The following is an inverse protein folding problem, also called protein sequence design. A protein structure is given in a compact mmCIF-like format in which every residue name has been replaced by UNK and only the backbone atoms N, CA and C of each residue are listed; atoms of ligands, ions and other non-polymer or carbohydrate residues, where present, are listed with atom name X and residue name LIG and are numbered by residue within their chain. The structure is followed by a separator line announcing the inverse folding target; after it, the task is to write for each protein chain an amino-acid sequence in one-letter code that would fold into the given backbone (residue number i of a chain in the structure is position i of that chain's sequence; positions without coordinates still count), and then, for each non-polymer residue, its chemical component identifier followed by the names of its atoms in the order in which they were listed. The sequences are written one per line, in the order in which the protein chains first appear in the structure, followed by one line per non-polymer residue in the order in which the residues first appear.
data_IF_702018099462
#
_entry.id   IF_702018099462
#
_cell.length_a   1.000
_cell.length_b   1.000
_cell.length_c   1.000
_cell.angle_alpha   90.00
_cell.angle_beta   90.00
_cell.angle_gamma   90.00
#
_symmetry.space_group_name_H-M   'P 1'
#
loop_
_entity.id
_entity.type
_entity.pdbx_description
1 polymer ?
#
# COMPACT_ATOMS: atom_id res chain seq x y z
N UNK A 1 76.63 -6.70 -14.78
CA UNK A 1 76.31 -5.95 -13.34
C UNK A 1 74.33 -6.28 -14.03
N UNK A 2 73.79 -7.02 -13.25
CA UNK A 2 72.71 -7.95 -13.08
C UNK A 2 71.95 -7.03 -12.68
N UNK A 3 70.97 -6.58 -12.62
CA UNK A 3 69.52 -6.04 -11.13
C UNK A 3 68.86 -6.77 -11.66
N UNK A 4 68.36 -6.97 -10.35
CA UNK A 4 66.77 -7.91 -9.79
C UNK A 4 65.83 -6.61 -9.71
N UNK A 5 64.49 -7.81 -10.27
CA UNK A 5 63.55 -7.14 -10.59
C UNK A 5 62.67 -7.34 -9.10
N UNK A 6 62.24 -6.01 -8.42
CA UNK A 6 61.39 -6.32 -7.45
C UNK A 6 59.49 -6.16 -7.89
N UNK A 7 58.94 -6.99 -7.87
CA UNK A 7 57.58 -7.64 -8.28
C UNK A 7 56.83 -6.76 -7.19
N UNK A 8 55.88 -5.60 -7.39
CA UNK A 8 55.09 -5.22 -6.38
C UNK A 8 53.93 -5.61 -6.52
N UNK A 9 53.10 -6.56 -5.82
CA UNK A 9 52.29 -6.88 -5.86
C UNK A 9 50.85 -5.75 -5.27
N UNK A 10 50.34 -5.13 -6.33
CA UNK A 10 49.14 -4.53 -5.99
C UNK A 10 47.90 -4.96 -5.53
N UNK A 11 47.27 -5.13 -4.14
CA UNK A 11 46.35 -5.70 -3.83
C UNK A 11 45.36 -4.86 -3.86
N UNK A 12 43.99 -4.86 -5.01
CA UNK A 12 43.28 -4.39 -4.69
C UNK A 12 41.64 -4.81 -3.70
N UNK A 13 41.73 -4.00 -2.58
CA UNK A 13 40.90 -4.37 -1.61
C UNK A 13 39.34 -3.86 -2.18
N UNK A 14 38.18 -4.23 -2.87
CA UNK A 14 36.96 -4.27 -3.19
C UNK A 14 36.87 -3.61 -1.90
N UNK A 15 36.10 -2.46 -1.46
CA UNK A 15 35.43 -2.10 -0.54
C UNK A 15 34.05 -2.34 -0.60
N UNK A 16 32.85 -3.01 -0.48
CA UNK A 16 31.89 -2.78 -1.00
C UNK A 16 30.88 -2.15 -0.19
N UNK A 17 30.77 -0.60 -0.25
CA UNK A 17 29.85 0.25 0.75
C UNK A 17 28.72 -0.28 0.58
N UNK A 18 28.19 -0.77 1.56
CA UNK A 18 26.68 -0.87 2.20
C UNK A 18 25.90 0.42 1.79
N UNK A 19 24.87 0.41 0.75
CA UNK A 19 23.96 1.66 0.12
C UNK A 19 23.70 1.92 1.79
N UNK A 20 23.85 3.43 2.02
CA UNK A 20 22.95 3.55 3.11
C UNK A 20 21.17 3.31 2.34
N UNK A 21 20.17 2.65 3.28
CA UNK A 21 18.81 2.16 2.93
C UNK A 21 18.32 4.09 2.95
N UNK A 22 18.18 4.62 2.23
CA UNK A 22 17.34 5.91 2.39
C UNK A 22 16.18 5.63 2.52
N UNK A 23 15.29 6.45 4.25
CA UNK A 23 13.87 6.00 4.50
C UNK A 23 13.60 6.33 3.40
N UNK A 24 12.43 5.04 2.96
CA UNK A 24 11.56 5.66 1.26
C UNK A 24 10.41 6.38 2.05
N UNK A 25 9.97 7.20 0.63
CA UNK A 25 8.94 8.47 0.91
C UNK A 25 7.81 7.58 1.51
N UNK A 26 7.16 8.25 2.42
CA UNK A 26 5.94 7.37 3.03
C UNK A 26 4.99 7.97 2.07
N UNK A 27 3.85 6.76 1.47
CA UNK A 27 2.76 7.03 0.75
C UNK A 27 1.98 8.14 0.66
N UNK A 28 1.77 8.98 -0.36
CA UNK A 28 0.30 9.84 0.19
C UNK A 28 -0.83 9.30 0.33
N UNK A 29 -1.63 9.97 1.79
CA UNK A 29 -2.94 9.19 1.60
C UNK A 29 -3.96 10.06 1.11
N UNK A 30 -4.79 9.52 -0.05
CA UNK A 30 -6.22 10.00 -0.36
C UNK A 30 -7.44 9.48 -0.26
N UNK A 31 -8.46 10.31 0.17
CA UNK A 31 -9.54 9.91 0.21
C UNK A 31 -10.57 10.00 -1.18
N UNK A 32 -10.78 8.89 -1.79
CA UNK A 32 -11.60 9.14 -2.64
C UNK A 32 -13.16 9.00 -2.52
N UNK A 33 -13.94 10.15 -2.32
CA UNK A 33 -15.14 10.05 -2.33
C UNK A 33 -16.09 10.02 -3.32
N UNK A 34 -17.62 8.96 -2.99
CA UNK A 34 -18.10 8.21 -4.63
C UNK A 34 -19.50 7.87 -3.90
N UNK A 35 -20.57 7.90 -5.24
CA UNK A 35 -22.02 7.68 -5.15
C UNK A 35 -22.70 9.28 -5.41
N UNK A 36 -24.10 8.29 -5.61
CA UNK A 36 -24.91 9.44 -5.99
C UNK A 36 -25.52 8.76 -7.24
N UNK A 37 -26.50 9.50 -8.08
CA UNK A 37 -27.54 9.19 -9.50
C UNK A 37 -26.69 8.49 -10.59
N UNK A 38 -25.78 9.25 -10.98
CA UNK A 38 -25.22 9.20 -11.75
C UNK A 38 -24.04 8.81 -13.15
N UNK A 39 -23.46 7.68 -12.67
CA UNK A 39 -22.36 7.34 -12.73
C UNK A 39 -22.27 5.87 -12.22
N UNK A 40 -21.51 4.76 -12.61
CA UNK A 40 -21.28 3.37 -12.09
C UNK A 40 -19.88 3.39 -11.06
N UNK A 41 -20.54 4.26 -10.18
CA UNK A 41 -19.40 5.09 -8.90
C UNK A 41 -19.13 3.46 -8.28
N UNK A 42 -19.61 2.44 -8.51
CA UNK A 42 -19.15 0.95 -8.07
C UNK A 42 -17.90 0.37 -9.34
N UNK A 43 -17.54 0.66 -10.32
CA UNK A 43 -16.86 0.06 -11.08
C UNK A 43 -15.63 1.13 -10.65
N UNK A 44 -15.99 2.38 -11.35
CA UNK A 44 -15.36 3.65 -11.25
C UNK A 44 -14.50 3.42 -9.97
N UNK A 45 -14.66 3.89 -8.77
CA UNK A 45 -13.68 3.87 -7.39
C UNK A 45 -13.01 2.72 -7.63
N UNK A 46 -13.03 1.81 -7.91
CA UNK A 46 -11.83 0.18 -8.35
C UNK A 46 -10.83 0.90 -9.49
N UNK A 47 -11.10 1.22 -10.16
CA UNK A 47 -10.45 1.76 -11.99
C UNK A 47 -9.55 3.05 -11.06
N UNK A 48 -10.51 3.91 -10.52
CA UNK A 48 -9.46 5.10 -10.01
C UNK A 48 -8.40 5.03 -8.92
N UNK A 49 -9.05 3.91 -7.77
CA UNK A 49 -7.93 3.79 -7.17
C UNK A 49 -6.82 2.32 -7.32
N UNK A 50 -7.23 1.80 -8.12
CA UNK A 50 -5.85 0.88 -9.06
C UNK A 50 -5.45 1.81 -9.98
N UNK A 51 -6.05 2.57 -10.60
CA UNK A 51 -5.32 3.60 -11.68
C UNK A 51 -3.83 4.17 -10.94
N UNK A 52 -4.27 4.55 -9.75
CA UNK A 52 -3.21 5.87 -8.88
C UNK A 52 -2.72 4.81 -8.47
N UNK A 53 -2.74 3.82 -7.83
CA UNK A 53 -1.73 3.44 -6.88
C UNK A 53 -1.46 2.18 -7.67
N UNK A 54 -1.42 2.02 -8.74
CA UNK A 54 -0.25 1.30 -9.75
C UNK A 54 1.03 2.56 -10.80
N UNK A 55 0.26 3.63 -10.51
CA UNK A 55 1.09 4.46 -11.42
C UNK A 55 1.91 5.75 -10.03
N UNK A 56 1.53 5.73 -8.98
CA UNK A 56 2.16 6.57 -8.15
C UNK A 56 2.34 5.75 -6.39
N UNK A 57 3.12 6.61 -5.43
CA UNK A 57 3.13 6.61 -4.31
C UNK A 57 2.31 7.05 -3.37
N UNK A 58 1.07 6.36 -3.29
CA UNK A 58 -0.34 7.07 -3.02
C UNK A 58 -1.20 5.36 -2.44
N UNK A 59 -1.88 5.65 -1.38
CA UNK A 59 -2.57 4.83 -0.76
C UNK A 59 -4.11 5.18 -0.81
N UNK A 60 -5.10 4.72 -1.12
CA UNK A 60 -6.41 5.33 -1.61
C UNK A 60 -7.22 4.83 -0.78
N UNK A 61 -7.95 5.29 0.05
CA UNK A 61 -8.82 4.93 0.99
C UNK A 61 -10.71 5.44 0.00
N UNK A 62 -10.96 4.47 -0.31
CA UNK A 62 -12.62 4.62 -0.96
C UNK A 62 -14.03 4.65 0.35
N UNK A 63 -14.44 5.83 0.01
CA UNK A 63 -15.73 5.76 0.76
C UNK A 63 -16.82 5.97 -0.21
N UNK A 64 -17.49 5.28 -0.47
CA UNK A 64 -18.48 5.26 -1.57
C UNK A 64 -20.36 5.30 -0.78
N UNK A 65 -20.86 6.60 -0.63
CA UNK A 65 -21.83 6.31 0.34
C UNK A 65 -23.15 6.95 -0.87
N UNK A 66 -24.09 7.36 -0.24
CA UNK A 66 -25.21 8.37 -0.62
C UNK A 66 -26.57 7.67 -1.84
N UNK A 67 -25.78 6.30 -2.16
CA UNK A 67 -26.85 5.73 -3.06
C UNK A 67 -27.14 5.75 -4.68
N UNK A 68 -28.39 5.94 -5.16
CA UNK A 68 -28.80 6.66 -6.25
C UNK A 68 -29.15 7.99 -6.82
N UNK A 69 -29.42 8.58 -5.53
CA UNK A 69 -30.00 10.31 -5.25
C UNK A 69 -29.15 11.08 -5.29
N UNK A 70 -29.87 12.56 -5.84
CA UNK A 70 -29.00 13.89 -6.46
C UNK A 70 -28.99 14.27 -4.67
N UNK A 71 -30.11 13.94 -3.86
CA UNK A 71 -29.93 15.03 -2.84
C UNK A 71 -29.48 14.38 -1.46
N UNK A 72 -29.43 13.22 -1.40
CA UNK A 72 -28.22 12.47 -0.29
C UNK A 72 -26.81 13.48 0.42
N UNK A 73 -27.01 13.47 1.72
CA UNK A 73 -26.15 14.06 2.60
C UNK A 73 -25.38 12.72 2.99
N UNK A 74 -24.46 12.83 2.86
CA UNK A 74 -23.60 11.51 2.88
C UNK A 74 -22.88 11.55 4.80
N UNK A 75 -23.52 10.39 5.44
CA UNK A 75 -22.77 10.08 7.10
C UNK A 75 -21.29 10.92 6.85
N UNK A 76 -20.40 10.53 6.28
CA UNK A 76 -18.86 10.91 6.10
C UNK A 76 -19.14 12.09 6.61
N UNK A 77 -19.96 13.32 5.67
CA UNK A 77 -19.64 14.42 6.06
C UNK A 77 -19.84 15.19 7.59
N UNK A 78 -21.02 14.32 8.03
CA UNK A 78 -21.48 14.65 9.87
C UNK A 78 -20.16 14.65 10.92
N UNK A 79 -19.15 13.64 10.39
CA UNK A 79 -17.60 14.03 11.07
C UNK A 79 -16.89 15.50 10.84
N UNK A 80 -16.84 15.91 12.04
CA UNK A 80 -16.42 17.83 11.92
C UNK A 80 -14.84 17.05 11.18
N UNK A 81 -14.80 16.04 11.45
CA UNK A 81 -12.71 15.91 11.35
C UNK A 81 -12.73 14.51 10.20
N UNK A 82 -13.73 14.13 9.48
CA UNK A 82 -13.52 13.50 7.96
C UNK A 82 -12.20 13.29 6.96
N UNK A 83 -11.60 14.48 7.48
CA UNK A 83 -10.57 14.87 6.33
C UNK A 83 -9.11 14.32 7.34
N UNK A 84 -9.10 14.30 8.31
CA UNK A 84 -7.70 14.12 9.32
C UNK A 84 -7.02 12.46 8.42
N UNK A 85 -5.89 13.05 8.70
CA UNK A 85 -4.83 11.90 8.39
C UNK A 85 -4.98 11.78 6.70
N UNK A 86 -5.50 12.39 5.87
CA UNK A 86 -5.52 12.70 4.33
C UNK A 86 -4.78 13.80 3.90
N UNK A 87 -4.22 13.67 3.31
CA UNK A 87 -3.12 14.13 2.26
C UNK A 87 -3.57 14.99 1.19
N UNK A 88 -4.77 14.64 0.45
CA UNK A 88 -5.71 15.17 -0.38
C UNK A 88 -6.78 14.14 -0.60
N UNK A 89 -7.90 15.08 -1.01
CA UNK A 89 -9.30 14.30 -1.35
C UNK A 89 -9.58 14.77 -2.86
N UNK A 90 -10.40 13.53 -3.57
CA UNK A 90 -10.43 12.98 -4.95
C UNK A 90 -12.51 12.95 -4.40
N UNK A 91 -12.87 14.00 -5.10
CA UNK A 91 -14.67 13.88 -5.11
C UNK A 91 -14.82 13.61 -6.57
N UNK A 92 -15.63 12.64 -6.31
CA UNK A 92 -16.33 11.34 -7.79
C UNK A 92 -17.07 11.21 -7.61
N UNK A 93 -18.51 12.28 -6.93
CA UNK A 93 -19.71 12.02 -6.61
C UNK A 93 -20.86 12.96 -7.04
N UNK A 94 -22.15 12.63 -6.79
CA UNK A 94 -23.35 13.37 -8.03
C UNK A 94 -24.44 13.38 -6.64
N UNK A 95 -24.49 14.60 -6.21
CA UNK A 95 -25.80 15.19 -5.26
C UNK A 95 -25.61 16.89 -5.42
N UNK A 96 -25.98 16.90 -6.22
CA UNK A 96 -26.72 17.89 -7.14
C UNK A 96 -27.37 18.99 -6.57
N UNK A 97 -28.66 17.85 -5.81
CA UNK A 97 -29.69 18.36 -5.54
C UNK A 97 -29.71 18.36 -3.78
N UNK A 98 -28.37 19.00 -3.17
CA UNK A 98 -28.63 19.40 -1.79
C UNK A 98 -28.04 20.70 -1.37
N UNK A 99 -29.26 21.26 -1.52
CA UNK A 99 -29.61 22.85 -1.46
C UNK A 99 -29.25 23.43 0.29
N UNK A 100 -28.01 23.26 0.68
CA UNK A 100 -28.10 23.72 1.88
C UNK A 100 -26.57 24.13 2.34
N UNK A 101 -26.21 25.07 2.18
CA UNK A 101 -25.00 25.91 2.57
C UNK A 101 -24.09 25.49 3.39
N UNK A 102 -24.58 25.49 4.47
CA UNK A 102 -23.82 25.00 6.19
C UNK A 102 -23.50 23.34 5.89
N UNK A 103 -24.03 22.88 4.59
CA UNK A 103 -23.55 21.28 4.08
C UNK A 103 -22.10 21.42 3.23
N UNK A 104 -22.18 22.62 2.66
CA UNK A 104 -21.27 22.70 1.56
C UNK A 104 -20.05 23.48 2.37
N UNK A 105 -20.32 24.58 3.03
CA UNK A 105 -19.58 25.14 3.74
C UNK A 105 -18.23 23.67 4.51
N UNK A 106 -19.06 22.83 5.38
CA UNK A 106 -18.73 22.13 6.13
C UNK A 106 -17.71 21.04 5.17
N UNK A 107 -18.01 20.48 3.82
CA UNK A 107 -17.07 19.57 2.59
C UNK A 107 -16.00 20.87 2.31
N UNK A 108 -16.07 22.39 2.44
CA UNK A 108 -15.24 23.38 1.65
C UNK A 108 -14.03 23.38 3.10
N UNK A 109 -14.49 23.55 4.20
CA UNK A 109 -13.74 23.89 5.44
C UNK A 109 -12.20 23.29 5.52
N UNK A 110 -12.53 21.96 5.17
CA UNK A 110 -10.52 21.62 4.89
C UNK A 110 -10.19 21.87 3.62
N UNK A 111 -10.44 22.21 3.03
CA UNK A 111 -10.23 22.70 1.65
C UNK A 111 -9.67 24.25 1.89
N UNK A 112 -10.47 25.16 2.48
CA UNK A 112 -9.98 26.24 3.01
C UNK A 112 -9.00 26.10 3.90
N UNK A 113 -8.51 25.48 4.70
CA UNK A 113 -7.33 25.31 5.82
C UNK A 113 -6.22 24.67 4.90
N UNK A 114 -6.24 24.34 3.69
CA UNK A 114 -5.24 24.00 2.98
C UNK A 114 -5.00 22.28 2.51
N UNK A 115 -5.98 21.60 2.55
CA UNK A 115 -6.59 20.47 2.11
C UNK A 115 -6.42 20.65 0.93
N UNK A 116 -5.35 19.95 -0.10
CA UNK A 116 -5.72 20.02 -1.65
C UNK A 116 -7.08 18.90 -1.90
N UNK A 117 -7.61 19.40 -3.50
CA UNK A 117 -8.49 18.68 -3.76
C UNK A 117 -8.37 18.09 -5.31
N UNK A 118 -9.48 17.16 -5.96
CA UNK A 118 -9.19 16.79 -7.04
C UNK A 118 -10.92 16.67 -7.46
N UNK A 119 -11.17 17.46 -8.46
CA UNK A 119 -12.92 17.36 -8.44
C UNK A 119 -12.87 16.61 -10.18
N UNK A 120 -13.92 15.48 -9.94
CA UNK A 120 -13.97 14.38 -11.15
C UNK A 120 -15.32 14.61 -11.65
N UNK A 121 -15.55 14.96 -12.84
CA UNK A 121 -16.69 14.83 -13.81
C UNK A 121 -17.77 15.30 -12.95
N UNK A 122 -18.57 14.49 -12.53
CA UNK A 122 -19.73 15.16 -11.80
C UNK A 122 -19.87 15.85 -10.69
N UNK A 123 -18.80 15.72 -9.87
CA UNK A 123 -18.52 16.88 -8.52
C UNK A 123 -18.67 17.93 -8.97
N UNK A 124 -18.21 18.44 -9.60
CA UNK A 124 -18.60 19.66 -10.30
C UNK A 124 -19.83 19.90 -10.29
N UNK A 125 -21.17 18.91 -10.46
CA UNK A 125 -22.33 19.92 -10.70
C UNK A 125 -23.32 19.45 -8.62
N UNK A 126 -22.34 18.68 -8.03
CA UNK A 126 -22.74 19.16 -6.61
C UNK A 126 -23.23 19.91 -5.86
N UNK A 127 -24.17 20.22 -4.83
CA UNK A 127 -24.28 21.27 -3.94
C UNK A 127 -24.13 22.07 -4.62
N UNK A 128 -25.76 22.52 -5.64
CA UNK A 128 -26.69 23.92 -5.91
C UNK A 128 -27.26 24.65 -4.52
N UNK A 129 -26.77 24.99 -3.83
CA UNK A 129 -27.32 25.49 -2.84
C UNK A 129 -27.44 26.93 -2.93
N UNK A 130 -27.20 27.46 -4.06
CA UNK A 130 -27.91 28.83 -4.21
C UNK A 130 -26.66 29.74 -4.26
N UNK A 131 -25.72 29.44 -3.64
CA UNK A 131 -24.15 29.90 -3.60
C UNK A 131 -23.77 29.49 -4.74
N UNK A 132 -22.54 30.50 -5.17
CA UNK A 132 -21.42 30.23 -5.92
C UNK A 132 -19.81 29.28 -5.32
N UNK A 133 -19.85 28.67 -3.67
CA UNK A 133 -18.87 28.51 -2.90
C UNK A 133 -18.06 27.23 -3.57
N UNK A 134 -18.75 26.33 -3.88
CA UNK A 134 -18.75 24.85 -4.67
C UNK A 134 -18.03 25.17 -6.22
N UNK A 135 -18.76 25.94 -6.68
CA UNK A 135 -18.26 26.16 -8.36
C UNK A 135 -16.87 27.08 -7.94
N UNK A 136 -16.56 28.06 -6.94
CA UNK A 136 -15.37 28.35 -6.69
C UNK A 136 -14.21 27.69 -6.00
N UNK A 137 -14.12 26.76 -5.65
CA UNK A 137 -13.90 25.77 -5.41
C UNK A 137 -12.89 24.35 -6.68
N UNK A 138 -14.39 23.98 -7.45
CA UNK A 138 -14.34 23.47 -8.34
C UNK A 138 -13.39 24.02 -9.36
N UNK A 139 -13.26 25.45 -9.30
CA UNK A 139 -12.60 26.30 -10.86
C UNK A 139 -13.38 26.67 -11.61
N UNK A 140 -14.79 25.92 -12.04
CA UNK A 140 -15.56 26.25 -13.07
C UNK A 140 -17.11 25.97 -12.31
N UNK A 141 -17.63 26.81 -13.29
CA UNK A 141 -19.35 26.72 -13.15
C UNK A 141 -19.94 26.07 -14.37
N UNK A 142 -20.50 24.51 -13.95
CA UNK A 142 -21.56 23.92 -15.01
C UNK A 142 -22.61 23.62 -14.78
N UNK A 143 -23.74 23.61 -15.14
CA UNK A 143 -24.72 22.86 -14.45
C UNK A 143 -25.52 21.82 -15.56
N UNK A 144 -24.77 21.62 -16.62
CA UNK A 144 -25.34 21.01 -17.54
C UNK A 144 -24.29 20.35 -18.69
N UNK A 145 -24.75 19.58 -19.28
CA UNK A 145 -23.84 18.62 -20.57
C UNK A 145 -24.72 18.41 -21.73
N UNK A 146 -23.61 18.57 -22.59
CA UNK A 146 -24.74 18.17 -24.38
C UNK A 146 -24.47 16.67 -24.23
N UNK A 147 -24.32 15.91 -25.34
CA UNK A 147 -24.53 14.52 -26.08
C UNK A 147 -23.49 14.16 -25.66
N UNK A 148 -23.94 12.83 -25.63
CA UNK A 148 -22.85 11.32 -25.44
C UNK A 148 -22.01 10.80 -26.59
N UNK A 149 -20.95 11.30 -26.42
CA UNK A 149 -19.84 10.96 -28.37
C UNK A 149 -18.77 10.86 -27.38
N UNK A 150 -17.78 10.31 -28.07
CA UNK A 150 -16.28 10.81 -28.51
C UNK A 150 -15.77 11.67 -28.64
N UNK A 151 -14.62 12.48 -28.15
CA UNK A 151 -14.25 13.54 -28.54
C UNK A 151 -12.42 13.83 -27.94
N UNK A 152 -12.30 14.48 -29.00
CA UNK A 152 -10.65 14.63 -28.92
C UNK A 152 -10.53 15.60 -27.85
N UNK A 153 -9.80 15.52 -26.91
CA UNK A 153 -9.19 16.47 -25.97
C UNK A 153 -7.68 17.06 -26.32
N UNK A 154 -8.20 18.32 -26.33
CA UNK A 154 -6.98 19.50 -27.30
C UNK A 154 -6.20 19.99 -25.44
N UNK A 155 -5.14 19.79 -26.25
CA UNK A 155 -3.80 20.41 -24.79
C UNK A 155 -3.86 22.07 -25.27
N UNK A 156 -3.85 22.71 -24.14
CA UNK A 156 -3.86 24.07 -23.96
C UNK A 156 -2.50 24.84 -23.49
N UNK A 157 -2.27 23.75 -22.11
CA UNK A 157 -1.08 24.23 -22.09
C UNK A 157 -0.12 23.15 -21.57
N UNK A 158 0.56 22.85 -22.51
CA UNK A 158 1.36 21.37 -22.98
C UNK A 158 2.95 22.36 -21.92
N UNK A 159 2.64 22.87 -21.31
CA UNK A 159 4.22 23.53 -20.74
C UNK A 159 3.81 22.82 -19.24
N UNK A 160 2.50 22.85 -18.72
CA UNK A 160 2.37 22.30 -17.64
C UNK A 160 2.55 20.74 -17.17
N UNK A 161 3.47 20.65 -15.91
CA UNK A 161 3.87 19.04 -15.80
C UNK A 161 2.99 18.22 -15.49
N UNK A 162 1.20 18.19 -15.46
CA UNK A 162 0.33 17.57 -15.56
C UNK A 162 0.55 17.12 -16.91
N UNK A 163 0.63 18.09 -17.82
CA UNK A 163 0.37 17.63 -19.61
C UNK A 163 1.03 16.79 -20.33
N UNK A 164 2.30 16.70 -19.57
CA UNK A 164 3.66 15.41 -20.13
C UNK A 164 3.15 14.33 -20.61
N UNK A 165 3.70 14.07 -21.51
CA UNK A 165 3.18 12.63 -22.56
C UNK A 165 1.93 12.88 -22.70
N UNK A 166 0.83 13.60 -22.87
CA UNK A 166 -0.50 13.86 -23.19
C UNK A 166 -0.62 14.31 -24.72
N UNK A 167 0.56 14.85 -25.31
CA UNK A 167 0.56 15.35 -26.50
C UNK A 167 0.27 16.75 -26.88
N UNK A 168 -0.30 16.73 -27.98
CA UNK A 168 -1.34 18.14 -28.76
C UNK A 168 -2.55 17.97 -28.47
N UNK A 169 -3.07 16.44 -28.30
CA UNK A 169 -3.84 16.32 -28.10
C UNK A 169 -4.55 14.40 -27.81
N UNK A 170 -5.57 13.67 -26.97
CA UNK A 170 -5.77 11.99 -27.35
C UNK A 170 -7.44 12.12 -27.29
N UNK A 171 -7.37 10.75 -27.56
CA UNK A 171 -9.09 10.64 -27.87
C UNK A 171 -9.41 10.52 -26.51
N UNK A 172 -10.27 10.72 -26.52
CA UNK A 172 -12.06 10.58 -25.08
C UNK A 172 -12.68 9.46 -25.50
N UNK A 173 -12.54 8.19 -25.55
CA UNK A 173 -13.46 7.27 -26.58
C UNK A 173 -14.93 6.94 -26.09
N UNK A 174 -15.13 8.15 -24.91
CA UNK A 174 -16.28 7.50 -24.64
C UNK A 174 -16.84 8.93 -23.81
N UNK A 175 -17.34 10.03 -24.46
CA UNK A 175 -17.77 11.42 -23.28
C UNK A 175 -19.05 11.75 -22.80
N UNK A 176 -19.23 12.96 -22.14
CA UNK A 176 -20.00 13.48 -22.08
C UNK A 176 -19.53 14.77 -21.99
N UNK A 177 -19.91 15.84 -22.94
CA UNK A 177 -19.12 17.12 -23.12
C UNK A 177 -19.65 18.27 -22.16
N UNK A 178 -19.30 18.82 -21.07
CA UNK A 178 -19.75 19.49 -20.30
C UNK A 178 -20.02 20.99 -21.08
N UNK A 179 -20.88 21.47 -20.43
CA UNK A 179 -21.25 22.92 -20.76
C UNK A 179 -20.60 23.92 -19.69
N UNK A 180 -19.34 24.82 -20.25
CA UNK A 180 -18.75 25.48 -19.08
C UNK A 180 -19.15 27.10 -18.80
N UNK A 181 -20.14 27.51 -18.04
CA UNK A 181 -21.00 28.55 -17.96
C UNK A 181 -19.48 29.40 -17.32
N UNK A 182 -18.70 29.29 -16.37
CA UNK A 182 -17.64 30.05 -16.08
C UNK A 182 -16.55 29.47 -15.97
N UNK A 183 -15.49 30.01 -16.44
CA UNK A 183 -14.19 29.62 -15.49
C UNK A 183 -13.78 30.44 -15.05
N UNK A 184 -13.47 30.44 -13.69
CA UNK A 184 -13.40 31.52 -12.55
C UNK A 184 -11.64 31.74 -12.82
N UNK A 185 -11.37 33.19 -12.58
CA UNK A 185 -9.80 33.40 -12.61
C UNK A 185 -8.88 32.97 -12.07
N UNK A 186 -9.45 31.99 -10.81
CA UNK A 186 -8.46 31.31 -9.97
C UNK A 186 -7.99 30.44 -10.62
N UNK A 187 -8.71 29.70 -11.67
CA UNK A 187 -8.76 28.45 -12.68
C UNK A 187 -7.87 28.60 -13.93
N UNK A 188 -6.77 28.04 -13.88
CA UNK A 188 -6.10 27.63 -15.23
C UNK A 188 -6.28 26.92 -16.25
N UNK A 189 -7.45 26.39 -17.47
CA UNK A 189 -7.39 25.35 -18.23
C UNK A 189 -6.06 25.11 -18.67
N UNK A 190 -5.92 23.62 -18.89
CA UNK A 190 -4.74 22.63 -19.41
C UNK A 190 -5.51 21.85 -20.95
N UNK A 191 -6.84 21.44 -20.81
CA UNK A 191 -7.14 21.07 -21.77
C UNK A 191 -8.79 21.83 -22.28
N UNK A 192 -9.25 21.32 -23.73
CA UNK A 192 -10.56 21.41 -23.90
C UNK A 192 -10.83 20.90 -25.04
N UNK A 193 -12.32 20.63 -25.48
CA UNK A 193 -13.10 19.54 -26.00
C UNK A 193 -13.53 20.63 -27.29
N UNK A 194 -13.54 20.25 -28.47
CA UNK A 194 -14.62 20.95 -29.31
C UNK A 194 -16.47 20.70 -29.05
N UNK A 195 -17.08 21.53 -28.85
CA UNK A 195 -18.19 21.04 -28.51
C UNK A 195 -19.04 21.30 -29.90
N UNK A 196 -19.43 20.25 -30.37
CA UNK A 196 -19.67 20.08 -31.70
C UNK A 196 -21.46 20.78 -32.13
N UNK A 197 -22.45 20.88 -30.84
CA UNK A 197 -23.38 21.39 -30.50
C UNK A 197 -23.63 23.05 -30.64
N UNK A 198 -22.35 23.30 -29.69
CA UNK A 198 -22.39 24.93 -29.83
C UNK A 198 -21.30 25.89 -30.50
N UNK A 199 -20.62 24.91 -31.26
CA UNK A 199 -19.36 25.10 -32.23
C UNK A 199 -18.13 25.50 -31.09
N UNK A 200 -18.45 26.21 -29.96
CA UNK A 200 -17.30 26.55 -29.10
C UNK A 200 -16.06 25.64 -28.65
N UNK A 201 -15.47 25.78 -27.82
CA UNK A 201 -14.41 24.89 -26.84
C UNK A 201 -14.76 24.98 -25.83
N UNK A 202 -14.61 23.72 -25.26
CA UNK A 202 -15.49 23.90 -23.54
C UNK A 202 -14.32 23.07 -22.92
N UNK A 203 -14.09 23.85 -21.44
CA UNK A 203 -12.70 23.66 -20.95
C UNK A 203 -12.94 22.11 -20.22
N UNK A 204 -12.19 21.47 -20.26
CA UNK A 204 -12.36 20.07 -19.39
C UNK A 204 -11.40 19.30 -18.67
N UNK A 205 -10.30 20.14 -18.85
CA UNK A 205 -8.96 19.93 -17.52
C UNK A 205 -8.50 21.65 -17.13
N UNK A 206 -8.50 21.31 -15.67
CA UNK A 206 -7.74 22.54 -15.55
C UNK A 206 -7.23 22.31 -13.96
N UNK A 207 -6.64 23.25 -13.58
CA UNK A 207 -5.84 23.60 -12.11
C UNK A 207 -6.70 25.03 -11.45
N UNK A 208 -7.00 24.52 -10.18
CA UNK A 208 -7.54 26.07 -9.55
C UNK A 208 -6.41 26.24 -8.24
N UNK A 209 -6.70 27.68 -8.16
CA UNK A 209 -6.08 28.05 -6.74
C UNK A 209 -7.10 28.89 -5.82
N UNK A 210 -7.79 27.71 -4.93
CA UNK A 210 -8.66 27.93 -4.02
C UNK A 210 -7.86 28.76 -2.42
N UNK A 211 -7.63 29.71 -2.61
CA UNK A 211 -7.75 30.53 -1.40
C UNK A 211 -6.28 30.05 -1.37
N UNK A 212 -5.23 29.91 -2.32
CA UNK A 212 -4.30 29.42 -1.15
C UNK A 212 -3.61 27.62 -1.80
N UNK A 213 -4.58 26.97 -2.15
CA UNK A 213 -5.19 25.21 -2.16
C UNK A 213 -5.14 25.18 -2.80
N UNK A 214 -4.23 24.01 -3.82
CA UNK A 214 -4.06 23.75 -5.35
C UNK A 214 -5.37 22.60 -5.47
N UNK A 215 -6.15 23.08 -6.08
CA UNK A 215 -7.07 21.84 -7.24
C UNK A 215 -6.88 21.55 -8.14
N UNK A 216 -7.06 19.96 -8.73
CA UNK A 216 -7.29 19.58 -10.32
C UNK A 216 -8.49 19.69 -10.39
N UNK A 217 -8.90 20.08 -11.77
CA UNK A 217 -9.87 19.54 -12.04
C UNK A 217 -10.47 18.82 -13.43
N UNK A 218 -11.35 17.84 -13.79
CA UNK A 218 -11.76 17.41 -14.80
C UNK A 218 -13.17 16.98 -15.00
N UNK A 219 -13.57 17.61 -16.50
CA UNK A 219 -15.02 17.14 -16.87
C UNK A 219 -15.17 15.82 -17.22
N UNK A 220 -13.88 15.29 -17.89
CA UNK A 220 -13.85 13.95 -18.43
C UNK A 220 -14.45 12.84 -16.94
N UNK A 221 -15.03 11.40 -17.31
CA UNK A 221 -15.17 10.40 -16.79
C UNK A 221 -16.67 9.72 -16.37
N UNK A 222 -17.43 10.40 -17.48
CA UNK A 222 -18.80 10.01 -17.54
C UNK A 222 -18.97 8.32 -17.33
N UNK A 223 -17.76 7.89 -18.28
CA UNK A 223 -18.06 6.48 -19.06
C UNK A 223 -16.94 5.46 -18.59
N UNK A 224 -16.87 4.37 -17.85
CA UNK A 224 -15.74 3.39 -17.40
C UNK A 224 -14.85 2.85 -18.54
N UNK A 225 -14.80 2.96 -19.97
CA UNK A 225 -14.19 3.52 -20.92
C UNK A 225 -13.13 4.59 -20.98
N UNK A 226 -13.29 5.56 -20.64
CA UNK A 226 -12.81 6.79 -20.18
C UNK A 226 -12.01 6.56 -19.10
N UNK A 227 -12.50 6.42 -18.40
CA UNK A 227 -11.86 6.08 -16.83
C UNK A 227 -11.09 5.21 -16.58
N UNK A 228 -10.67 3.73 -17.29
CA UNK A 228 -9.90 3.24 -17.49
C UNK A 228 -8.95 3.43 -18.52
N UNK A 229 -9.21 4.66 -19.21
CA UNK A 229 -8.16 4.67 -20.13
C UNK A 229 -7.10 5.20 -19.94
N UNK A 230 -5.41 5.18 -19.61
CA UNK A 230 -4.43 5.38 -19.98
C UNK A 230 -3.72 6.20 -19.85
N UNK A 231 -4.73 7.47 -21.01
CA UNK A 231 -4.41 8.92 -21.14
C UNK A 231 -5.43 9.52 -19.52
N UNK A 232 -6.05 9.08 -19.61
CA UNK A 232 -7.24 9.44 -18.17
C UNK A 232 -6.03 9.25 -17.13
N UNK A 233 -6.00 8.47 -16.93
CA UNK A 233 -5.37 8.43 -15.46
C UNK A 233 -4.27 8.16 -15.53
N UNK A 234 -3.21 8.48 -16.20
CA UNK A 234 -2.12 9.35 -16.02
C UNK A 234 -2.17 10.86 -16.15
N UNK A 235 -3.11 11.40 -16.68
CA UNK A 235 -3.62 12.73 -16.28
C UNK A 235 -3.91 13.02 -14.51
N UNK A 236 -5.02 11.87 -14.35
CA UNK A 236 -5.49 11.75 -13.35
C UNK A 236 -4.23 11.80 -12.18
N UNK A 237 -3.60 10.92 -12.24
CA UNK A 237 -2.43 10.52 -11.33
C UNK A 237 -1.50 11.66 -11.47
N UNK A 238 -0.98 12.34 -12.17
CA UNK A 238 -0.54 13.55 -12.49
C UNK A 238 -0.87 14.74 -11.32
N UNK A 239 -2.30 15.09 -11.60
CA UNK A 239 -3.10 15.99 -11.11
C UNK A 239 -3.46 16.12 -9.52
N UNK A 240 -3.35 14.68 -9.41
CA UNK A 240 -3.44 14.37 -8.05
C UNK A 240 -2.36 14.60 -7.26
N UNK A 241 -0.53 14.32 -7.84
CA UNK A 241 0.63 14.27 -7.25
C UNK A 241 0.74 15.99 -7.27
N UNK A 242 0.22 16.91 -8.49
CA UNK A 242 0.39 18.37 -8.59
C UNK A 242 0.06 18.73 -7.27
N UNK A 243 -1.54 18.46 -7.13
CA UNK A 243 -1.99 19.29 -5.86
C UNK A 243 -1.52 19.14 -4.79
N UNK A 244 -0.81 17.51 -4.26
CA UNK A 244 0.01 17.48 -3.30
C UNK A 244 1.91 18.46 -3.37
N UNK A 245 1.52 19.20 -4.40
CA UNK A 245 3.10 19.59 -4.92
C UNK A 245 4.12 18.29 -4.63
N UNK A 246 3.89 17.23 -5.32
CA UNK A 246 4.96 16.01 -5.06
C UNK A 246 4.66 14.92 -6.67
N UNK A 247 4.82 15.98 -7.54
CA UNK A 247 4.71 15.77 -8.44
C UNK A 247 6.18 15.44 -9.14
N UNK A 248 6.60 14.49 -8.78
CA UNK A 248 8.29 14.31 -9.19
C UNK A 248 8.50 12.31 -9.31
N UNK A 249 9.69 11.97 -9.46
CA UNK A 249 9.79 11.04 -9.76
C UNK A 249 9.78 9.88 -8.37
N UNK A 250 9.90 10.75 -7.24
CA UNK A 250 9.41 10.23 -5.93
C UNK A 250 8.99 9.71 -5.59
N UNK A 251 7.47 10.05 -6.17
CA UNK A 251 6.50 10.20 -6.01
C UNK A 251 5.08 9.23 -7.37
N UNK A 252 6.21 9.61 -8.43
CA UNK A 252 5.55 8.85 -10.04
C UNK A 252 5.97 7.17 -10.02
N UNK A 253 5.84 6.36 -8.85
CA UNK A 253 5.83 5.20 -9.00
C UNK A 253 4.78 4.42 -7.70
N UNK A 254 4.44 3.36 -8.15
CA UNK A 254 3.61 2.75 -7.17
C UNK A 254 4.49 1.97 -5.75
N UNK A 255 3.75 2.04 -4.39
CA UNK A 255 4.01 1.63 -3.52
C UNK A 255 4.56 0.08 -3.71
N UNK A 256 6.05 0.18 -3.18
CA UNK A 256 6.61 -1.40 -3.51
C UNK A 256 6.69 -1.92 -2.17
N UNK A 257 5.30 -2.94 -2.35
CA UNK A 257 4.95 -4.22 -1.54
C UNK A 257 6.37 -4.67 -0.90
N UNK A 258 6.57 -4.84 0.07
CA UNK A 258 7.51 -5.12 1.43
C UNK A 258 7.45 -6.61 1.24
N UNK A 259 8.13 -7.21 0.45
CA UNK A 259 8.49 -8.60 0.32
C UNK A 259 8.97 -8.96 2.00
N UNK A 260 8.14 -10.23 2.69
CA UNK A 260 9.01 -10.83 3.54
C UNK A 260 8.99 -12.26 3.62
N UNK A 261 9.70 -13.00 3.96
CA UNK A 261 10.06 -14.28 3.86
C UNK A 261 8.52 -15.43 4.84
N UNK A 262 8.02 -16.30 4.12
CA UNK A 262 7.48 -17.16 4.39
C UNK A 262 7.48 -18.17 5.19
N UNK A 263 6.82 -18.28 6.35
CA UNK A 263 7.16 -19.14 7.87
C UNK A 263 6.52 -20.77 6.95
N UNK A 264 7.69 -21.70 6.06
CA UNK A 264 6.89 -22.54 5.96
C UNK A 264 6.65 -23.83 6.84
N UNK A 265 6.96 -23.29 8.28
CA UNK A 265 6.45 -23.98 9.34
C UNK A 265 4.90 -23.97 9.99
N UNK A 266 4.57 -23.08 9.75
CA UNK A 266 3.06 -22.28 10.01
C UNK A 266 2.10 -22.91 10.10
N UNK A 267 1.68 -23.86 10.92
CA UNK A 267 0.89 -24.72 11.08
C UNK A 267 0.44 -26.47 10.28
N UNK A 268 2.15 -26.55 10.34
CA UNK A 268 2.56 -27.86 9.78
C UNK A 268 2.53 -28.95 11.12
N UNK A 269 2.51 -30.31 10.62
CA UNK A 269 2.37 -31.15 11.65
C UNK A 269 3.68 -31.10 12.57
N UNK A 270 3.87 -31.46 13.98
CA UNK A 270 4.95 -31.16 14.81
C UNK A 270 4.95 -32.54 15.19
N UNK A 271 6.06 -32.83 16.34
CA UNK A 271 6.41 -33.66 17.31
C UNK A 271 7.91 -33.39 18.27
N UNK A 272 7.86 -33.83 19.52
CA UNK A 272 8.71 -33.66 20.05
C UNK A 272 9.35 -34.87 20.68
N UNK A 273 10.39 -35.05 21.58
CA UNK A 273 11.18 -35.74 22.31
C UNK A 273 10.33 -35.88 23.84
N UNK A 274 9.64 -34.65 23.99
CA UNK A 274 8.62 -35.14 25.68
C UNK A 274 7.68 -33.64 25.41
N UNK A 275 6.77 -33.44 26.26
CA UNK A 275 5.86 -32.38 26.14
C UNK A 275 5.61 -32.52 28.03
N UNK A 276 5.34 -31.03 27.99
CA UNK A 276 4.86 -30.46 29.33
C UNK A 276 3.38 -30.67 29.18
N UNK A 277 2.79 -31.86 29.59
CA UNK A 277 1.22 -31.80 29.47
C UNK A 277 0.25 -31.24 30.45
N UNK A 278 0.91 -30.73 31.90
CA UNK A 278 -0.10 -30.37 32.41
C UNK A 278 0.04 -28.69 32.34
N UNK A 279 0.43 -27.96 31.64
CA UNK A 279 0.37 -26.97 31.51
C UNK A 279 -0.25 -26.69 29.62
N UNK A 280 -0.39 -27.74 29.10
CA UNK A 280 -0.71 -27.66 27.71
C UNK A 280 -0.16 -27.31 26.82
N UNK A 281 1.63 -27.46 26.97
CA UNK A 281 3.10 -26.83 26.12
C UNK A 281 3.36 -27.87 25.22
N UNK A 282 1.83 -28.32 24.42
CA UNK A 282 2.33 -29.63 23.21
C UNK A 282 3.31 -28.69 22.33
N UNK A 283 3.86 -29.93 21.29
CA UNK A 283 4.83 -29.53 19.81
C UNK A 283 4.02 -28.56 19.05
N UNK A 284 2.57 -28.32 18.57
CA UNK A 284 2.26 -27.91 17.70
C UNK A 284 1.83 -26.09 18.17
N UNK A 285 2.63 -26.02 19.29
CA UNK A 285 1.79 -24.53 19.67
C UNK A 285 3.44 -23.55 19.48
N UNK A 286 4.22 -24.43 18.78
CA UNK A 286 5.88 -23.80 18.46
C UNK A 286 5.78 -23.11 16.89
N UNK A 287 4.32 -23.70 16.42
CA UNK A 287 4.28 -23.51 15.00
C UNK A 287 2.71 -22.89 14.39
N UNK A 288 2.14 -21.99 15.85
CA UNK A 288 0.70 -21.53 15.65
C UNK A 288 0.48 -20.42 15.19
N UNK A 289 1.93 -19.31 15.23
CA UNK A 289 1.61 -18.07 15.10
C UNK A 289 1.44 -17.54 16.32
N UNK A 290 1.24 -18.15 17.39
CA UNK A 290 0.48 -17.09 18.76
C UNK A 290 1.58 -17.61 19.68
N UNK A 291 2.43 -16.36 19.53
CA UNK A 291 3.41 -16.21 20.71
C UNK A 291 2.77 -16.00 22.38
N UNK A 292 1.78 -15.91 22.42
CA UNK A 292 1.46 -16.89 23.88
C UNK A 292 1.70 -18.06 24.34
N UNK A 293 1.33 -19.37 23.00
CA UNK A 293 1.78 -20.26 23.35
C UNK A 293 2.58 -21.12 22.72
N UNK A 294 3.40 -22.03 23.25
CA UNK A 294 4.50 -22.79 23.67
C UNK A 294 4.54 -24.54 23.23
N UNK A 295 5.33 -24.51 22.85
CA UNK A 295 5.96 -26.31 22.99
C UNK A 295 6.85 -26.15 24.37
N UNK A 296 7.14 -26.61 25.50
CA UNK A 296 7.96 -27.08 26.62
C UNK A 296 8.13 -28.37 26.68
N UNK A 297 9.59 -29.05 27.04
CA UNK A 297 10.02 -30.92 27.17
C UNK A 297 9.28 -30.76 28.77
N UNK A 298 9.29 -32.05 28.78
CA UNK A 298 8.34 -32.49 29.84
C UNK A 298 9.14 -32.47 31.54
N UNK A 299 10.90 -31.99 31.32
CA UNK A 299 11.65 -32.10 32.29
C UNK A 299 12.81 -31.07 31.74
N UNK A 300 14.04 -31.24 32.75
CA UNK A 300 15.17 -30.02 32.33
C UNK A 300 16.17 -30.15 31.41
N UNK A 301 15.99 -32.23 31.61
CA UNK A 301 17.18 -32.49 30.87
C UNK A 301 17.32 -32.59 30.18
N UNK A 302 18.69 -32.61 29.38
CA UNK A 302 19.14 -32.71 28.04
C UNK A 302 19.73 -33.80 27.19
N UNK A 303 19.84 -34.24 26.40
CA UNK A 303 19.24 -33.25 25.07
C UNK A 303 17.65 -33.44 25.02
N UNK A 304 16.66 -32.50 24.52
CA UNK A 304 15.39 -32.61 24.18
C UNK A 304 15.28 -32.55 22.74
N UNK A 305 14.17 -32.87 21.94
CA UNK A 305 14.46 -32.33 20.71
C UNK A 305 12.77 -31.66 20.28
N UNK A 306 12.37 -31.17 19.51
CA UNK A 306 11.13 -30.57 18.63
C UNK A 306 11.29 -30.64 17.08
N UNK A 307 10.48 -31.44 16.73
CA UNK A 307 10.45 -31.02 15.28
C UNK A 307 9.25 -30.91 14.38
N UNK A 308 9.09 -30.71 13.08
CA UNK A 308 8.32 -30.39 12.04
C UNK A 308 8.41 -31.28 10.91
N UNK A 309 6.78 -31.46 10.16
CA UNK A 309 7.17 -31.71 8.81
C UNK A 309 6.36 -30.87 7.82
N UNK A 310 7.47 -30.14 7.15
CA UNK A 310 7.08 -29.34 5.92
C UNK A 310 6.10 -29.79 4.88
N UNK A 311 6.14 -31.31 4.78
CA UNK A 311 5.00 -31.54 4.08
C UNK A 311 5.48 -32.13 2.41
N UNK A 312 6.37 -30.91 1.96
CA UNK A 312 7.00 -31.48 0.87
C UNK A 312 8.52 -31.07 1.03
N UNK A 313 9.76 -32.03 0.88
CA UNK A 313 10.96 -31.30 0.30
C UNK A 313 10.95 -29.99 -0.47
N UNK A 314 11.87 -29.59 0.09
CA UNK A 314 12.20 -28.03 -0.47
C UNK A 314 13.06 -27.46 -0.34
N UNK A 315 13.25 -26.16 -1.05
CA UNK A 315 14.95 -25.82 -0.29
C UNK A 315 14.40 -24.91 0.68
N UNK A 316 15.58 -24.61 1.41
CA UNK A 316 15.09 -24.04 2.84
C UNK A 316 16.05 -23.02 2.81
N UNK A 317 16.11 -21.79 3.19
CA UNK A 317 17.09 -20.94 3.53
C UNK A 317 17.48 -20.38 5.07
N UNK A 318 16.87 -20.44 5.93
CA UNK A 318 17.37 -20.21 7.42
C UNK A 318 16.10 -20.57 8.24
N UNK A 319 16.19 -20.53 9.27
CA UNK A 319 15.40 -20.27 10.53
C UNK A 319 15.24 -19.41 11.09
N UNK A 320 14.14 -19.19 12.50
CA UNK A 320 14.44 -18.41 13.47
C UNK A 320 13.49 -19.04 14.89
N UNK A 321 14.17 -19.11 15.34
CA UNK A 321 14.03 -19.88 17.26
C UNK A 321 13.44 -18.59 18.35
N UNK A 322 12.22 -18.84 18.32
CA UNK A 322 11.81 -17.92 19.37
C UNK A 322 11.89 -18.38 20.82
N UNK A 323 13.12 -19.19 21.47
CA UNK A 323 12.67 -19.28 22.98
C UNK A 323 11.66 -18.47 24.23
N UNK A 324 11.61 -19.37 24.96
CA UNK A 324 10.71 -18.77 26.41
C UNK A 324 10.99 -17.60 26.68
N UNK A 325 12.53 -18.07 27.11
CA UNK A 325 13.24 -16.69 27.57
C UNK A 325 14.31 -16.06 26.55
N UNK A 326 14.10 -15.14 25.88
CA UNK A 326 15.27 -14.44 24.93
C UNK A 326 16.31 -13.77 25.25
N UNK A 327 16.55 -13.43 27.42
CA UNK A 327 17.49 -13.26 28.05
C UNK A 327 18.65 -13.95 28.23
N UNK A 328 18.08 -15.69 28.13
CA UNK A 328 19.00 -16.97 28.13
C UNK A 328 19.48 -16.74 26.85
N UNK A 329 20.88 -18.03 27.37
CA UNK A 329 21.93 -18.32 26.38
C UNK A 329 21.71 -19.91 26.26
N UNK A 330 20.79 -19.88 25.20
CA UNK A 330 20.30 -21.43 25.15
C UNK A 330 21.54 -22.32 24.09
N UNK A 331 21.96 -23.64 23.79
CA UNK A 331 22.61 -24.57 23.06
C UNK A 331 21.97 -25.69 22.51
N UNK A 332 21.87 -25.34 21.22
CA UNK A 332 21.15 -26.40 20.41
C UNK A 332 21.76 -26.83 19.07
N UNK A 333 21.20 -27.59 18.61
CA UNK A 333 21.62 -27.63 16.80
C UNK A 333 19.98 -27.75 16.10
N UNK A 334 20.30 -27.08 15.05
CA UNK A 334 18.98 -27.12 13.78
C UNK A 334 19.81 -28.12 13.00
N UNK A 335 18.94 -29.11 12.61
CA UNK A 335 18.97 -30.12 11.82
C UNK A 335 18.05 -30.27 11.11
N UNK A 336 17.90 -30.71 9.96
CA UNK A 336 17.55 -30.72 8.67
C UNK A 336 17.51 -32.09 7.92
N UNK A 337 16.56 -32.88 7.26
CA UNK A 337 16.19 -34.04 6.89
C UNK A 337 15.24 -34.07 6.13
N UNK A 338 15.08 -35.47 5.29
CA UNK A 338 14.26 -35.57 3.97
C UNK A 338 13.26 -36.53 4.09
N UNK A 339 13.88 -37.32 4.90
CA UNK A 339 13.40 -38.73 5.64
C UNK A 339 12.26 -38.91 7.33
N UNK A 340 12.95 -38.00 7.75
CA UNK A 340 12.70 -37.69 9.16
C UNK A 340 13.49 -39.52 10.57
N UNK A 341 14.69 -39.64 9.21
CA UNK A 341 15.08 -41.06 9.75
C UNK A 341 17.30 -40.14 9.96
N UNK A 342 17.49 -39.99 8.94
CA UNK A 342 19.06 -39.36 8.74
C UNK A 342 18.98 -37.64 8.46
N UNK A 343 19.64 -37.56 9.33
CA UNK A 343 19.47 -36.09 9.94
C UNK A 343 21.16 -35.43 9.38
N UNK A 344 21.02 -33.91 8.95
CA UNK A 344 22.12 -33.06 8.51
C UNK A 344 22.03 -31.72 9.91
N UNK A 345 23.12 -31.49 10.00
CA UNK A 345 23.17 -30.27 11.17
C UNK A 345 23.41 -29.22 10.13
N UNK A 346 22.82 -28.43 10.22
CA UNK A 346 22.45 -27.01 9.69
C UNK A 346 22.84 -25.77 10.58
N UNK A 347 22.66 -25.75 11.47
CA UNK A 347 23.19 -24.79 12.39
C UNK A 347 23.61 -25.67 14.01
N UNK A 348 24.97 -25.06 14.08
CA UNK A 348 25.36 -25.91 15.53
C UNK A 348 25.66 -24.49 16.42
N UNK A 349 24.88 -24.88 17.51
CA UNK A 349 25.15 -23.84 18.84
C UNK A 349 25.55 -24.83 20.03
N UNK A 350 25.91 -26.30 19.78
CA UNK A 350 26.09 -26.48 20.85
C UNK A 350 26.78 -25.96 22.02
N UNK A 351 28.19 -25.57 21.13
CA UNK A 351 29.00 -24.99 22.48
C UNK A 351 29.45 -23.12 22.81
N UNK A 352 27.36 -22.78 22.40
CA UNK A 352 27.30 -21.46 22.75
C UNK A 352 27.46 -20.89 24.46
N UNK A 353 28.11 -19.66 24.16
CA UNK A 353 28.78 -19.11 25.54
C UNK A 353 28.29 -17.91 25.67
N UNK A 354 27.19 -17.38 24.59
CA UNK A 354 26.90 -15.58 24.63
C UNK A 354 26.19 -14.96 23.55
N UNK A 355 25.95 -16.04 22.90
CA UNK A 355 25.20 -15.45 21.52
C UNK A 355 23.51 -16.37 21.67
N UNK A 356 22.77 -14.43 21.54
CA UNK A 356 21.35 -14.76 21.57
C UNK A 356 20.61 -13.98 20.33
N UNK A 357 21.10 -14.71 19.31
CA UNK A 357 20.56 -13.87 18.13
C UNK A 357 20.30 -15.55 17.46
N UNK A 358 18.83 -15.76 17.78
CA UNK A 358 18.94 -16.86 17.39
C UNK A 358 17.70 -17.16 15.45
N UNK A 359 18.31 -16.11 14.67
CA UNK A 359 18.23 -16.25 13.74
C UNK A 359 19.03 -16.43 12.60
N UNK A 360 19.07 -17.38 12.02
CA UNK A 360 20.45 -18.41 10.85
C UNK A 360 19.77 -18.46 9.63
N UNK A 361 20.63 -18.20 8.80
CA UNK A 361 20.54 -18.25 7.06
C UNK A 361 21.67 -19.53 7.38
N UNK A 362 20.94 -20.28 6.06
CA UNK A 362 22.25 -21.31 5.83
C UNK A 362 21.25 -21.75 4.32
N UNK A 363 22.12 -22.47 2.89
CA UNK A 363 21.76 -23.17 2.02
C UNK A 363 21.24 -24.31 2.14
N UNK A 364 20.34 -24.74 2.01
CA UNK A 364 20.13 -26.87 2.18
C UNK A 364 18.66 -27.01 1.36
N UNK A 365 19.23 -26.87 0.26
CA UNK A 365 18.52 -27.17 -1.05
C UNK A 365 17.56 -28.19 -1.10
N UNK A 366 17.23 -28.83 -0.09
CA UNK A 366 16.15 -30.43 0.04
C UNK A 366 16.06 -30.98 1.64
N UNK A 367 15.44 -30.03 2.24
CA UNK A 367 14.31 -30.48 3.76
C UNK A 367 13.03 -30.37 3.80
N UNK A 368 12.72 -31.60 4.25
CA UNK A 368 11.46 -32.16 4.36
C UNK A 368 11.18 -31.90 6.30
N UNK A 369 12.16 -32.35 6.82
CA UNK A 369 11.67 -32.45 8.58
C UNK A 369 12.75 -31.09 8.96
N UNK A 370 12.15 -30.58 10.09
CA UNK A 370 13.36 -29.47 10.35
C UNK A 370 13.41 -30.43 12.14
N UNK A 371 13.92 -29.92 12.95
CA UNK A 371 14.65 -30.51 13.99
C UNK A 371 15.45 -29.66 14.62
N UNK A 372 15.18 -29.00 16.39
CA UNK A 372 15.62 -28.16 16.70
C UNK A 372 16.33 -29.29 18.17
N UNK A 373 17.33 -29.47 18.28
CA UNK A 373 17.79 -30.22 19.41
C UNK A 373 17.76 -29.15 20.23
N UNK A 374 17.31 -29.29 21.56
CA UNK A 374 17.80 -28.42 22.75
C UNK A 374 19.43 -29.27 23.74
N UNK A 375 20.43 -28.78 23.70
CA UNK A 375 21.15 -29.39 24.49
C UNK A 375 21.78 -28.57 25.87
N UNK A 376 20.64 -27.66 26.41
CA UNK A 376 21.14 -26.98 27.57
C UNK A 376 20.86 -25.19 26.99
N UNK A 377 20.96 -24.59 28.48
CA UNK A 377 20.77 -23.22 28.71
C UNK A 377 21.78 -22.89 29.80
N UNK A 378 22.47 -21.04 29.56
CA UNK A 378 23.43 -21.19 30.90
C UNK A 378 22.68 -20.89 32.58
N UNK A 379 21.18 -20.37 31.92
CA UNK A 379 20.63 -19.90 33.62
C UNK A 379 19.26 -21.19 33.86
N UNK A 380 19.27 -22.46 33.32
CA UNK A 380 18.95 -23.58 33.11
C UNK A 380 17.43 -23.94 32.87
N UNK A 381 17.03 -22.93 32.01
CA UNK A 381 16.04 -22.95 31.21
C UNK A 381 15.82 -24.42 30.33
N UNK A 382 14.63 -24.52 30.72
CA UNK A 382 14.05 -26.06 29.67
C UNK A 382 14.33 -26.03 28.08
N UNK A 383 14.35 -26.77 27.69
CA UNK A 383 13.81 -26.62 25.98
C UNK A 383 12.66 -26.38 25.69
N UNK A 384 12.39 -24.74 25.29
CA UNK A 384 10.95 -24.39 25.09
C UNK A 384 11.41 -23.21 23.97
N UNK A 385 9.91 -23.34 23.38
CA UNK A 385 10.19 -22.41 21.83
C UNK A 385 8.39 -21.54 21.84
N UNK A 386 8.44 -20.54 21.63
CA UNK A 386 7.27 -19.75 21.56
C UNK A 386 6.86 -19.90 20.05
N UNK A 387 7.72 -19.88 18.86
CA UNK A 387 7.91 -19.67 17.90
C UNK A 387 9.19 -20.40 17.51
N UNK A 388 8.67 -21.17 16.10
CA UNK A 388 9.95 -21.49 15.15
C UNK A 388 9.37 -21.22 13.87
N UNK A 389 10.45 -20.48 12.95
CA UNK A 389 10.03 -20.09 11.75
C UNK A 389 10.79 -20.30 10.72
N UNK A 390 10.84 -21.38 9.63
CA UNK A 390 11.39 -21.82 8.57
C UNK A 390 10.79 -20.66 7.72
N UNK A 391 12.69 -21.00 7.10
CA UNK A 391 12.14 -19.74 5.66
C UNK A 391 12.49 -20.58 4.39
N UNK A 392 12.26 -20.24 2.95
CA UNK A 392 12.93 -20.88 1.75
C UNK A 392 12.59 -19.73 0.46
N UNK A 393 12.62 -20.11 -0.89
CA UNK A 393 12.52 -19.11 -1.66
C UNK A 393 10.90 -18.50 -1.66
N UNK A 394 10.39 -19.05 -1.08
CA UNK A 394 8.82 -18.00 -0.85
C UNK A 394 8.78 -17.10 -0.18
N UNK A 395 8.41 -15.79 -0.91
CA UNK A 395 8.04 -14.40 0.05
C UNK A 395 6.68 -14.21 -1.08
N UNK A 396 6.18 -13.61 0.68
CA UNK A 396 4.62 -12.79 0.45
C UNK A 396 4.92 -11.69 0.39
N UNK A 397 3.78 -11.07 -0.26
CA UNK A 397 4.19 -9.35 -0.31
C UNK A 397 3.04 -8.84 1.26
N UNK A 398 3.84 -9.03 1.74
CA UNK A 398 2.74 -7.36 2.71
C UNK A 398 2.50 -6.16 2.21
N UNK A 399 1.06 -6.68 1.72
CA UNK A 399 0.25 -5.65 1.51
C UNK A 399 0.23 -4.23 2.75
N UNK A 400 1.03 -2.83 2.64
CA UNK A 400 0.63 -2.08 3.88
C UNK A 400 -1.00 -2.27 4.38
N UNK A 401 -2.09 -2.36 3.67
CA UNK A 401 -2.95 -2.55 4.49
C UNK A 401 -3.80 -3.82 4.52
N UNK A 402 -3.21 -4.95 4.66
CA UNK A 402 -3.49 -6.04 5.23
C UNK A 402 -2.70 -6.08 6.37
N UNK A 403 -1.58 -5.69 6.80
CA UNK A 403 -0.45 -5.41 7.45
C UNK A 403 -0.92 -4.65 9.00
N UNK A 404 -2.18 -3.52 8.37
CA UNK A 404 -2.69 -2.59 9.47
C UNK A 404 -3.65 -2.86 10.08
N UNK A 405 -4.57 -3.89 8.74
CA UNK A 405 -5.88 -4.49 9.48
C UNK A 405 -5.66 -5.73 10.89
N UNK A 406 -4.70 -6.27 9.97
CA UNK A 406 -3.91 -7.29 11.63
C UNK A 406 -3.43 -6.77 12.77
N UNK A 407 -2.44 -5.68 12.64
CA UNK A 407 -2.16 -4.60 13.95
C UNK A 407 -3.46 -4.18 14.58
N UNK A 408 -4.98 -3.52 13.40
CA UNK A 408 -6.02 -2.73 14.62
C UNK A 408 -6.72 -3.87 15.23
N UNK A 409 -6.78 -5.29 14.38
CA UNK A 409 -7.56 -6.95 15.09
C UNK A 409 -6.72 -7.30 16.31
N UNK A 410 -5.54 -7.18 16.46
CA UNK A 410 -4.87 -7.34 17.73
C UNK A 410 -4.93 -6.45 18.55
N UNK A 411 -4.90 -4.86 18.22
CA UNK A 411 -5.46 -4.24 19.52
C UNK A 411 -6.61 -3.81 20.07
N UNK A 412 -7.58 -4.58 19.55
CA UNK A 412 -8.83 -4.85 19.59
C UNK A 412 -8.99 -6.18 20.60
N UNK A 413 -7.88 -7.20 20.33
CA UNK A 413 -8.55 -7.94 21.39
C UNK A 413 -7.44 -7.93 22.65
N UNK A 414 -6.99 -7.23 22.70
CA UNK A 414 -6.62 -6.18 24.29
C UNK A 414 -7.66 -5.55 25.01
#
# INVERSE_FOLDING_TARGET
MKLPYLAISLSLLASWALAEDTPRPKPLKALLITGGCCHDYTSQKQLIKTGLETRANIEVTVVQQGGTTTNTKIPLYDDPNWAEGYDIVLHDECFSDVPDPAWTQRILKPHQQGLPGVVIHCAMHCYRDGTDEWFKFCGVTSRCHGAHYAHEVLTRDATHPIMKGLGAGWANPAGELYWIEKVWPSAHPLASAKNREKGNEEVCVWTNDYQGTRVFGTTLGHHNETVEHPAFLDMLTRGTLWACGKLDDTYLKPVTAKLVPINLALHKPTSASSEETDKNNFAPHAVDGNKATRWCASNPSAPQWWQVDLAKSQHVTGCRLDWENPSAVFRYQVEGSTDGQTWTVLVDRSENKGDKNYTHEFDAPSVRFVRVTFLGSDTGNWGSLWEVSVFGDEMATLDPNEARVADEQAQLAD
#
